data_IF_107574495438
#
_entry.id   IF_107574495438
#
_cell.length_a   1.000
_cell.length_b   1.000
_cell.length_c   1.000
_cell.angle_alpha   90.00
_cell.angle_beta   90.00
_cell.angle_gamma   90.00
#
_symmetry.space_group_name_H-M   'P 1'
#
loop_
_entity.id
_entity.type
_entity.pdbx_description
1 polymer ?
#
# COMPACT_ATOMS: atom_id res chain seq x y z
N UNK A 1 -15.04 -19.58 -114.34
CA UNK A 1 -13.61 -19.42 -115.31
C UNK A 1 -12.90 -20.87 -114.17
N UNK A 2 -12.25 -21.55 -114.89
CA UNK A 2 -11.30 -22.52 -114.01
C UNK A 2 -11.36 -22.87 -112.93
N UNK A 3 -10.69 -24.33 -112.65
CA UNK A 3 -9.92 -25.62 -113.42
C UNK A 3 -10.22 -26.66 -112.25
N UNK A 4 -10.64 -27.40 -113.03
CA UNK A 4 -10.19 -28.90 -112.74
C UNK A 4 -8.80 -29.07 -112.32
N UNK A 5 -9.01 -30.42 -111.32
CA UNK A 5 -7.70 -31.51 -111.71
C UNK A 5 -7.52 -32.38 -110.36
N UNK A 6 -8.33 -33.54 -110.19
CA UNK A 6 -7.34 -35.10 -109.97
C UNK A 6 -7.89 -35.78 -108.52
N UNK A 7 -7.77 -36.95 -108.81
CA UNK A 7 -7.76 -37.99 -107.56
C UNK A 7 -6.05 -38.46 -107.61
N UNK A 8 -5.17 -39.03 -107.01
CA UNK A 8 -5.99 -40.44 -106.25
C UNK A 8 -5.91 -40.63 -104.57
N UNK A 9 -6.50 -41.08 -103.86
CA UNK A 9 -6.27 -42.56 -103.14
C UNK A 9 -5.18 -42.57 -102.65
N UNK A 10 -4.89 -43.30 -101.01
CA UNK A 10 -4.17 -43.78 -100.03
C UNK A 10 -4.40 -44.20 -98.64
N UNK A 11 -3.66 -44.52 -97.62
CA UNK A 11 -4.55 -45.90 -97.05
C UNK A 11 -4.69 -45.54 -95.39
N UNK A 12 -5.96 -46.43 -95.43
CA UNK A 12 -6.48 -46.61 -93.42
C UNK A 12 -5.10 -46.58 -92.74
N UNK A 13 -5.02 -45.45 -92.11
CA UNK A 13 -4.36 -45.62 -90.56
C UNK A 13 -4.68 -46.43 -89.83
N UNK A 14 -4.04 -47.15 -89.53
CA UNK A 14 -4.59 -48.28 -88.20
C UNK A 14 -4.14 -47.40 -86.90
N UNK A 15 -5.09 -46.92 -85.66
CA UNK A 15 -4.95 -46.60 -84.69
C UNK A 15 -4.79 -47.87 -83.85
N UNK A 16 -3.43 -47.79 -83.18
CA UNK A 16 -3.10 -48.32 -82.28
C UNK A 16 -4.21 -48.60 -81.03
N UNK A 17 -4.80 -49.89 -80.56
CA UNK A 17 -6.47 -50.23 -79.70
C UNK A 17 -4.76 -49.63 -78.12
N UNK A 18 -5.25 -48.31 -77.36
CA UNK A 18 -5.12 -48.57 -76.03
C UNK A 18 -5.27 -49.62 -75.13
N UNK A 19 -4.40 -50.24 -74.88
CA UNK A 19 -4.44 -51.89 -73.73
C UNK A 19 -5.20 -50.94 -72.38
N UNK A 20 -7.06 -51.25 -72.38
CA UNK A 20 -7.31 -51.14 -71.20
C UNK A 20 -6.43 -51.94 -70.23
N UNK A 21 -6.53 -50.84 -69.06
CA UNK A 21 -6.19 -51.55 -67.63
C UNK A 21 -7.30 -52.66 -67.30
N UNK A 22 -6.94 -53.60 -66.92
CA UNK A 22 -8.08 -54.41 -66.33
C UNK A 22 -8.28 -53.93 -65.05
N UNK A 23 -9.62 -54.31 -64.51
CA UNK A 23 -9.70 -53.58 -63.23
C UNK A 23 -8.75 -54.66 -62.19
N UNK A 24 -8.54 -53.66 -61.86
CA UNK A 24 -7.73 -54.27 -59.89
C UNK A 24 -8.94 -54.63 -59.16
N UNK A 25 -9.00 -56.31 -58.79
CA UNK A 25 -9.82 -56.86 -57.59
C UNK A 25 -9.96 -56.21 -56.43
N UNK A 26 -10.84 -55.40 -56.16
CA UNK A 26 -11.04 -54.69 -54.99
C UNK A 26 -10.78 -55.69 -53.86
N UNK A 27 -10.04 -55.90 -53.02
CA UNK A 27 -9.86 -56.46 -51.51
C UNK A 27 -10.85 -56.30 -50.95
N UNK A 28 -11.85 -57.09 -50.56
CA UNK A 28 -12.76 -56.95 -49.16
C UNK A 28 -11.68 -56.68 -47.76
N UNK A 29 -12.26 -55.92 -46.86
CA UNK A 29 -11.21 -55.80 -45.69
C UNK A 29 -11.53 -56.86 -44.51
N UNK A 30 -10.34 -57.32 -44.37
CA UNK A 30 -10.42 -58.48 -43.67
C UNK A 30 -11.56 -57.56 -42.19
N UNK A 31 -11.82 -58.69 -40.85
CA UNK A 31 -12.40 -58.37 -39.42
C UNK A 31 -11.35 -57.94 -38.79
N UNK A 32 -9.91 -58.80 -38.95
CA UNK A 32 -8.68 -58.37 -38.19
C UNK A 32 -8.43 -57.07 -38.28
N UNK A 33 -8.15 -56.15 -40.04
CA UNK A 33 -8.08 -55.03 -39.82
C UNK A 33 -8.76 -54.12 -39.45
N UNK A 34 -10.26 -54.47 -39.81
CA UNK A 34 -11.23 -53.39 -38.78
C UNK A 34 -10.91 -53.22 -37.56
N UNK A 35 -10.85 -54.54 -36.52
CA UNK A 35 -10.39 -54.46 -35.53
C UNK A 35 -9.04 -54.00 -35.03
N UNK A 36 -8.07 -54.08 -35.43
CA UNK A 36 -6.84 -53.33 -35.48
C UNK A 36 -6.65 -51.70 -35.21
N UNK A 37 -7.50 -51.42 -36.49
CA UNK A 37 -7.54 -49.95 -37.15
C UNK A 37 -8.42 -49.28 -35.33
N UNK A 38 -9.63 -50.11 -35.23
CA UNK A 38 -10.50 -49.61 -33.88
C UNK A 38 -9.39 -49.73 -32.15
N UNK A 39 -9.03 -51.22 -32.27
CA UNK A 39 -7.68 -50.99 -31.29
C UNK A 39 -6.48 -49.94 -31.16
N UNK A 40 -5.72 -49.50 -31.93
CA UNK A 40 -4.82 -48.34 -32.12
C UNK A 40 -5.68 -46.70 -31.91
N UNK A 41 -7.13 -46.87 -32.87
CA UNK A 41 -7.79 -45.43 -33.01
C UNK A 41 -8.39 -45.24 -31.24
N UNK A 42 -8.63 -46.46 -30.57
CA UNK A 42 -9.00 -46.40 -29.16
C UNK A 42 -7.75 -45.89 -28.62
N UNK A 43 -6.57 -47.01 -28.45
CA UNK A 43 -5.54 -46.12 -27.49
C UNK A 43 -4.97 -44.48 -27.93
N UNK A 44 -5.10 -43.88 -29.00
CA UNK A 44 -4.80 -42.91 -29.45
C UNK A 44 -5.66 -41.62 -28.99
N UNK A 45 -7.09 -42.52 -29.24
CA UNK A 45 -8.33 -41.69 -28.42
C UNK A 45 -8.16 -41.26 -26.71
N UNK A 46 -8.04 -42.26 -26.23
CA UNK A 46 -7.55 -42.47 -24.52
C UNK A 46 -6.14 -41.35 -24.32
N UNK A 47 -5.09 -41.55 -25.14
CA UNK A 47 -3.87 -41.25 -24.60
C UNK A 47 -3.90 -39.47 -24.56
N UNK A 48 -4.80 -38.86 -26.05
CA UNK A 48 -5.13 -37.85 -26.45
C UNK A 48 -6.14 -36.84 -25.42
N UNK A 49 -7.12 -37.95 -24.92
CA UNK A 49 -8.09 -37.34 -23.82
C UNK A 49 -7.22 -37.06 -22.48
N UNK A 50 -6.38 -37.67 -22.24
CA UNK A 50 -5.48 -37.91 -20.88
C UNK A 50 -4.32 -36.91 -21.03
N UNK A 51 -3.62 -36.43 -22.04
CA UNK A 51 -3.04 -35.62 -22.51
C UNK A 51 -3.69 -33.60 -22.27
N UNK A 52 -5.02 -33.84 -22.59
CA UNK A 52 -5.85 -32.89 -22.90
C UNK A 52 -6.62 -32.18 -21.23
N UNK A 53 -7.00 -33.28 -20.37
CA UNK A 53 -7.02 -32.88 -19.34
C UNK A 53 -5.61 -32.94 -18.23
N UNK A 54 -4.09 -33.53 -18.47
CA UNK A 54 -3.57 -32.93 -17.63
C UNK A 54 -3.23 -31.37 -18.17
N UNK A 55 -3.00 -30.89 -20.10
CA UNK A 55 -2.77 -29.72 -20.28
C UNK A 55 -3.78 -28.87 -19.58
N UNK A 56 -5.36 -28.77 -19.21
CA UNK A 56 -6.29 -28.19 -18.35
C UNK A 56 -5.96 -28.29 -16.86
N UNK A 57 -5.65 -28.80 -16.48
CA UNK A 57 -5.28 -29.07 -15.00
C UNK A 57 -3.96 -28.27 -14.50
N UNK A 58 -3.34 -28.53 -15.68
CA UNK A 58 -1.84 -27.63 -15.41
C UNK A 58 -2.21 -26.07 -15.62
N UNK A 59 -3.03 -25.68 -16.56
CA UNK A 59 -3.55 -24.30 -17.32
C UNK A 59 -4.14 -23.59 -16.09
N UNK A 60 -5.06 -24.85 -14.84
CA UNK A 60 -5.57 -23.88 -13.88
C UNK A 60 -4.55 -23.99 -12.73
N UNK A 61 -3.55 -24.29 -12.45
CA UNK A 61 -3.01 -24.50 -11.23
C UNK A 61 -1.67 -23.48 -11.35
N UNK A 62 -1.69 -23.12 -12.81
CA UNK A 62 -0.48 -22.15 -13.30
C UNK A 62 -1.23 -20.66 -13.49
N UNK A 63 -2.62 -21.14 -13.83
CA UNK A 63 -3.57 -19.34 -13.40
C UNK A 63 -3.40 -18.94 -11.86
N UNK A 64 -4.08 -20.12 -10.87
CA UNK A 64 -4.01 -20.14 -9.48
C UNK A 64 -2.69 -19.26 -9.02
N UNK A 65 -1.93 -20.00 -9.36
CA UNK A 65 -0.42 -19.38 -8.88
C UNK A 65 -0.28 -18.20 -9.33
N UNK A 66 -0.47 -17.84 -10.88
CA UNK A 66 0.10 -16.61 -11.11
C UNK A 66 -1.15 -15.21 -10.52
N UNK A 67 -2.12 -15.63 -10.31
CA UNK A 67 -3.32 -15.03 -9.30
C UNK A 67 -2.76 -14.51 -7.71
N UNK A 68 -2.11 -15.37 -7.07
CA UNK A 68 -1.57 -15.43 -5.72
C UNK A 68 -0.20 -14.45 -5.86
N UNK A 69 0.66 -14.78 -7.07
CA UNK A 69 1.64 -13.81 -7.23
C UNK A 69 1.26 -12.38 -7.13
N UNK A 70 0.39 -12.38 -8.26
CA UNK A 70 -0.38 -10.78 -8.15
C UNK A 70 -0.85 -10.08 -7.42
N UNK A 71 -1.34 -10.98 -6.37
CA UNK A 71 -2.22 -10.02 -5.27
C UNK A 71 -1.24 -9.99 -4.23
N UNK A 72 -0.13 -10.66 -4.03
CA UNK A 72 0.84 -10.57 -2.98
C UNK A 72 1.72 -9.18 -3.66
N UNK A 73 1.94 -9.33 -5.11
CA UNK A 73 2.87 -8.01 -5.36
C UNK A 73 2.01 -6.62 -5.10
N UNK A 74 0.76 -6.94 -5.38
CA UNK A 74 -0.25 -5.39 -5.27
C UNK A 74 -0.30 -5.33 -4.01
N UNK A 75 -0.57 -5.96 -3.36
CA UNK A 75 -0.21 -5.98 -1.80
C UNK A 75 1.07 -4.86 -1.28
N UNK A 76 2.33 -5.77 -1.58
CA UNK A 76 3.68 -4.92 -1.43
C UNK A 76 3.71 -3.85 -2.14
N UNK A 77 3.00 -3.54 -3.75
CA UNK A 77 3.03 -1.96 -4.20
C UNK A 77 2.30 -1.11 -3.26
N UNK A 78 1.47 -1.73 -2.61
CA UNK A 78 0.62 -0.55 -1.94
C UNK A 78 1.16 0.07 -0.85
N UNK A 79 1.89 -1.41 -0.17
CA UNK A 79 2.20 -0.60 1.14
C UNK A 79 3.11 0.25 1.14
N UNK A 80 3.97 -0.24 0.02
CA UNK A 80 5.44 0.64 -0.76
C UNK A 80 4.91 2.34 -1.08
N UNK A 81 3.49 2.40 -1.55
CA UNK A 81 2.99 3.43 -2.33
C UNK A 81 3.12 4.50 -0.90
N UNK A 82 2.06 3.91 -0.14
CA UNK A 82 1.94 4.34 1.41
C UNK A 82 3.03 4.54 2.63
N UNK A 83 3.79 3.99 2.21
CA UNK A 83 5.19 4.36 3.08
C UNK A 83 6.16 5.23 2.91
N UNK A 84 6.30 5.03 1.44
CA UNK A 84 6.71 6.23 0.19
C UNK A 84 6.07 7.58 0.51
N UNK A 85 4.66 7.77 1.30
CA UNK A 85 4.18 9.22 1.75
C UNK A 85 4.04 9.33 2.59
N UNK A 86 4.81 8.79 3.45
CA UNK A 86 4.63 9.03 4.71
C UNK A 86 5.14 10.46 5.21
N UNK A 87 4.72 11.11 6.33
CA UNK A 87 4.86 12.24 6.97
C UNK A 87 5.09 12.45 8.22
N UNK A 88 5.96 13.10 9.22
CA UNK A 88 6.57 13.27 10.33
C UNK A 88 5.62 14.09 10.93
N UNK A 89 4.15 14.03 10.89
CA UNK A 89 3.01 14.46 11.63
C UNK A 89 2.40 13.45 12.81
N UNK A 90 2.68 14.03 14.08
CA UNK A 90 2.22 13.41 15.44
C UNK A 90 0.49 13.25 14.78
N UNK A 91 -0.44 12.39 16.09
CA UNK A 91 -1.99 12.77 15.40
C UNK A 91 -2.51 13.17 17.29
N UNK A 92 -3.49 13.52 17.48
CA UNK A 92 -4.27 13.38 18.56
C UNK A 92 -5.25 12.54 18.44
N UNK A 93 -5.46 11.10 19.73
CA UNK A 93 -6.22 10.31 19.57
C UNK A 93 -7.11 10.77 21.34
N UNK A 94 -8.13 10.35 20.82
CA UNK A 94 -9.16 11.26 22.08
C UNK A 94 -8.94 9.80 23.29
N UNK A 95 -8.49 9.08 23.35
CA UNK A 95 -8.43 8.39 24.22
C UNK A 95 -6.79 8.26 24.31
N UNK A 96 -5.79 7.88 23.97
CA UNK A 96 -4.24 7.79 24.26
C UNK A 96 -3.36 9.22 24.07
N UNK A 97 -4.28 9.89 23.68
CA UNK A 97 -3.79 11.72 23.92
C UNK A 97 -2.81 11.73 22.56
N UNK A 98 -1.96 12.45 22.80
CA UNK A 98 -1.04 12.47 21.11
C UNK A 98 -0.02 11.30 21.17
N UNK A 99 -0.29 11.35 19.87
CA UNK A 99 0.50 10.08 19.46
C UNK A 99 1.90 9.88 17.88
N UNK A 100 2.59 9.37 18.36
CA UNK A 100 3.80 9.66 17.35
C UNK A 100 3.64 9.47 16.24
N UNK A 101 4.31 10.00 14.87
CA UNK A 101 3.71 10.37 13.80
C UNK A 101 3.93 8.53 12.98
N UNK A 102 4.92 7.77 13.71
CA UNK A 102 4.86 6.48 13.08
C UNK A 102 5.29 5.99 14.98
N UNK A 103 4.25 4.45 14.83
CA UNK A 103 4.47 3.45 15.88
C UNK A 103 3.72 1.71 15.74
N UNK A 104 4.66 1.12 16.22
CA UNK A 104 4.26 -0.21 15.59
C UNK A 104 5.03 -1.11 16.54
N UNK A 105 4.55 -2.15 16.57
CA UNK A 105 4.98 -3.46 17.20
C UNK A 105 5.39 -4.61 16.01
N UNK A 106 5.22 -5.73 16.41
CA UNK A 106 5.61 -6.83 15.85
C UNK A 106 4.76 -7.23 14.43
N UNK A 107 3.50 -7.03 14.73
CA UNK A 107 2.37 -7.40 13.89
C UNK A 107 1.31 -6.51 13.75
N UNK A 108 1.51 -4.81 13.86
CA UNK A 108 1.10 -4.04 13.52
C UNK A 108 1.86 -3.16 13.12
N UNK A 109 1.55 -1.88 12.42
CA UNK A 109 2.06 -0.53 12.47
C UNK A 109 1.29 0.96 12.33
N UNK A 110 1.14 1.79 12.96
CA UNK A 110 0.32 3.14 12.27
C UNK A 110 1.07 4.00 11.81
N UNK A 111 0.86 4.92 10.48
CA UNK A 111 1.61 5.67 10.70
C UNK A 111 0.98 6.98 10.07
N UNK A 112 1.50 8.38 10.04
CA UNK A 112 0.77 9.60 9.09
C UNK A 112 1.08 9.40 7.43
N UNK A 113 0.46 10.01 6.85
CA UNK A 113 0.78 10.20 5.22
C UNK A 113 -0.07 10.86 4.43
N UNK A 114 0.64 11.33 3.19
CA UNK A 114 -0.22 12.57 2.86
C UNK A 114 -1.55 11.88 1.99
N UNK A 115 -2.80 12.00 2.09
CA UNK A 115 -3.54 11.91 1.13
C UNK A 115 -3.48 12.36 -0.04
N UNK A 116 -4.23 11.96 -0.99
CA UNK A 116 -4.58 11.85 -2.20
C UNK A 116 -4.92 13.49 -2.29
N UNK A 117 -4.49 13.99 -3.60
CA UNK A 117 -4.65 15.54 -4.14
C UNK A 117 -6.09 15.79 -4.05
N UNK A 118 -6.57 17.11 -3.39
CA UNK A 118 -7.96 17.27 -3.06
C UNK A 118 -7.79 18.05 -4.44
N UNK A 119 -8.57 17.26 -5.71
CA UNK A 119 -8.66 18.25 -6.95
C UNK A 119 -9.92 18.73 -6.64
N UNK A 120 -10.96 18.20 -5.95
CA UNK A 120 -12.12 18.80 -6.24
C UNK A 120 -12.60 19.91 -5.03
N UNK A 121 -10.95 20.40 -4.46
CA UNK A 121 -11.86 21.42 -2.87
C UNK A 121 -12.26 21.36 -1.96
N UNK A 122 -12.35 20.07 -2.09
CA UNK A 122 -13.66 19.61 -0.27
C UNK A 122 -12.76 20.37 0.76
N UNK A 123 -13.17 20.75 1.75
CA UNK A 123 -13.10 20.52 3.18
C UNK A 123 -12.14 19.34 3.81
N UNK A 124 -11.44 18.15 2.78
CA UNK A 124 -10.54 17.07 3.13
C UNK A 124 -9.06 17.85 3.48
N UNK A 125 -8.83 16.99 5.26
CA UNK A 125 -7.42 17.20 5.70
C UNK A 125 -6.46 16.39 4.30
N UNK A 126 -5.86 16.68 3.88
CA UNK A 126 -4.67 16.40 3.29
C UNK A 126 -3.78 15.56 3.36
N UNK A 127 -3.85 14.98 4.58
CA UNK A 127 -3.16 13.97 5.67
C UNK A 127 -4.35 12.41 6.29
N UNK A 128 -3.63 11.67 6.28
CA UNK A 128 -4.36 10.47 6.90
C UNK A 128 -3.71 9.47 7.23
N UNK A 129 -4.27 9.12 8.63
CA UNK A 129 -3.84 8.12 9.69
C UNK A 129 -4.11 6.63 9.14
N UNK A 130 -2.89 5.82 8.66
CA UNK A 130 -2.97 4.55 8.24
C UNK A 130 -2.62 3.27 9.42
N UNK A 131 -3.18 2.50 9.85
CA UNK A 131 -2.69 0.91 10.60
C UNK A 131 -2.69 -0.22 9.13
N UNK A 132 -1.87 -0.87 9.35
CA UNK A 132 -1.48 -2.02 8.92
C UNK A 132 -1.67 -3.55 9.85
N UNK A 133 -2.58 -4.11 10.04
CA UNK A 133 -1.80 -5.20 11.41
C UNK A 133 -3.33 -6.55 10.17
N UNK A 134 -3.11 -7.60 11.50
CA UNK A 134 -3.88 -9.04 10.86
C UNK A 134 -5.19 -8.73 11.39
N UNK A 135 -5.77 -9.77 10.52
CA UNK A 135 -7.91 -9.50 11.34
C UNK A 135 -7.86 -10.47 10.64
N UNK A 136 -9.50 -10.81 11.03
CA UNK A 136 -10.44 -12.00 10.41
C UNK A 136 -11.67 -10.99 9.46
N UNK A 137 -12.26 -11.62 8.33
CA UNK A 137 -13.28 -10.73 8.23
C UNK A 137 -14.31 -10.87 9.19
N UNK A 138 -15.04 -9.59 9.23
CA UNK A 138 -16.51 -9.67 9.95
C UNK A 138 -17.49 -10.17 9.30
N UNK A 139 -18.10 -10.78 10.20
CA UNK A 139 -19.49 -11.61 9.51
C UNK A 139 -20.30 -10.77 9.19
N UNK A 140 -20.37 -9.42 9.86
CA UNK A 140 -21.66 -8.20 9.33
C UNK A 140 -21.31 -7.53 8.18
N UNK A 141 -20.10 -7.35 7.82
CA UNK A 141 -19.48 -6.57 6.55
C UNK A 141 -19.30 -7.08 5.32
N UNK A 142 -20.75 -6.78 4.80
CA UNK A 142 -21.17 -7.54 3.18
C UNK A 142 -19.64 -6.98 1.88
N UNK A 143 -18.42 -6.14 2.69
CA UNK A 143 -17.36 -6.19 1.66
C UNK A 143 -16.28 -7.32 1.87
N UNK A 144 -16.72 -8.33 2.58
CA UNK A 144 -16.15 -9.50 3.24
C UNK A 144 -16.54 -10.22 2.26
N UNK A 145 -17.37 -10.76 1.81
CA UNK A 145 -18.49 -11.83 1.07
C UNK A 145 -18.03 -12.43 0.09
N UNK A 146 -16.50 -11.87 -0.48
CA UNK A 146 -16.12 -12.63 -1.36
C UNK A 146 -15.16 -13.32 -0.81
N UNK A 147 -15.29 -14.00 -0.25
CA UNK A 147 -13.79 -14.56 0.97
C UNK A 147 -14.81 -15.82 0.83
N UNK A 148 -13.75 -17.18 0.26
CA UNK A 148 -14.47 -18.67 0.17
C UNK A 148 -14.58 -18.94 1.66
N UNK A 149 -13.70 -18.51 2.71
CA UNK A 149 -13.60 -18.96 3.92
C UNK A 149 -13.60 -18.41 5.04
N UNK A 150 -14.67 -17.82 5.92
CA UNK A 150 -14.55 -17.06 7.07
C UNK A 150 -13.52 -17.14 8.00
N UNK A 151 -12.59 -18.00 8.18
CA UNK A 151 -11.70 -18.26 9.28
C UNK A 151 -10.23 -17.71 8.73
N UNK A 152 -10.09 -17.05 7.42
CA UNK A 152 -9.23 -16.83 6.90
C UNK A 152 -8.69 -15.86 7.45
N UNK A 153 -7.37 -15.38 7.84
CA UNK A 153 -6.36 -14.62 8.08
C UNK A 153 -6.37 -13.05 7.53
N UNK A 154 -6.80 -12.30 7.39
CA UNK A 154 -6.78 -11.02 6.31
C UNK A 154 -5.25 -10.15 6.50
N UNK A 155 -4.56 -9.68 5.45
CA UNK A 155 -3.79 -8.47 6.17
C UNK A 155 -4.55 -7.40 6.14
N UNK A 156 -5.26 -6.22 7.09
CA UNK A 156 -6.10 -5.27 6.83
C UNK A 156 -5.23 -3.88 6.83
N UNK A 157 -5.75 -3.35 5.60
CA UNK A 157 -5.48 -1.85 5.65
C UNK A 157 -6.54 -0.85 6.21
N UNK A 158 -6.18 -0.27 7.24
CA UNK A 158 -7.23 0.87 8.05
C UNK A 158 -6.86 2.32 8.04
N UNK A 159 -7.82 3.37 8.01
CA UNK A 159 -7.92 4.47 7.34
C UNK A 159 -8.86 5.53 8.06
N UNK A 160 -8.25 6.42 9.10
CA UNK A 160 -9.42 7.58 9.54
C UNK A 160 -9.45 8.33 8.61
N UNK A 161 -10.84 8.96 8.79
CA UNK A 161 -11.15 10.05 8.09
C UNK A 161 -10.93 11.39 8.28
N UNK A 162 -10.25 11.66 9.77
CA UNK A 162 -10.06 12.57 10.44
C UNK A 162 -8.71 12.09 11.38
N UNK A 163 -7.82 13.18 10.79
CA UNK A 163 -6.60 13.09 11.64
C UNK A 163 -6.46 13.24 13.21
N UNK A 164 -7.11 13.85 13.69
CA UNK A 164 -7.36 14.39 15.09
C UNK A 164 -8.43 13.40 15.37
N UNK A 165 -8.66 12.37 16.34
CA UNK A 165 -9.74 11.32 16.28
C UNK A 165 -10.40 11.64 17.72
N UNK A 166 -11.57 11.63 17.56
CA UNK A 166 -12.25 11.58 18.43
C UNK A 166 -12.81 10.67 19.23
N UNK A 167 -13.39 10.24 20.41
CA UNK A 167 -13.71 8.93 20.69
C UNK A 167 -14.73 7.89 19.88
N UNK A 168 -15.51 8.28 18.91
CA UNK A 168 -16.81 7.61 18.16
C UNK A 168 -15.96 7.39 16.48
N UNK A 169 -14.65 8.12 16.63
CA UNK A 169 -13.85 7.86 15.21
C UNK A 169 -13.61 6.31 14.57
N UNK A 170 -14.61 5.87 13.77
CA UNK A 170 -14.29 4.85 13.22
C UNK A 170 -13.14 4.13 12.08
N UNK A 171 -12.46 3.34 11.77
CA UNK A 171 -11.72 2.94 10.86
C UNK A 171 -12.36 2.64 10.19
N UNK A 172 -12.19 3.05 8.71
CA UNK A 172 -12.54 2.23 7.15
C UNK A 172 -11.25 1.38 7.05
N UNK A 173 -11.55 0.05 7.24
CA UNK A 173 -11.07 -1.38 7.32
C UNK A 173 -11.11 -1.48 5.65
N UNK A 174 -9.45 -2.11 5.20
CA UNK A 174 -9.86 -2.42 3.98
C UNK A 174 -8.92 -4.10 3.94
N UNK A 175 -9.67 -4.89 3.08
CA UNK A 175 -8.67 -6.61 3.15
C UNK A 175 -7.59 -6.27 2.02
N UNK A 176 -6.21 -6.33 2.15
CA UNK A 176 -4.85 -6.12 1.44
C UNK A 176 -4.62 -7.02 0.48
N UNK A 177 -4.70 -8.71 1.88
CA UNK A 177 -3.98 -9.92 0.65
C UNK A 177 -5.37 -10.70 2.15
N UNK A 178 -5.14 -12.12 1.81
CA UNK A 178 -6.13 -13.51 2.09
C UNK A 178 -4.82 -13.82 2.51
N UNK A 179 -5.32 -15.15 3.39
CA UNK A 179 -3.99 -16.37 3.46
C UNK A 179 -2.70 -16.06 4.15
N UNK A 180 -3.04 -15.17 5.08
CA UNK A 180 -2.10 -14.98 5.56
C UNK A 180 -1.62 -15.90 7.24
N UNK A 181 -0.66 -15.89 7.24
CA UNK A 181 0.10 -16.98 8.32
C UNK A 181 0.26 -15.76 9.80
N UNK A 182 1.61 -15.01 9.24
CA UNK A 182 1.96 -14.14 10.26
C UNK A 182 2.72 -13.29 9.68
N UNK A 183 2.39 -12.44 9.85
CA UNK A 183 3.05 -10.78 9.90
C UNK A 183 4.06 -10.39 11.08
N UNK A 184 5.19 -9.91 10.64
CA UNK A 184 6.11 -9.66 11.63
C UNK A 184 7.04 -8.13 10.51
N UNK A 185 6.83 -7.07 11.65
CA UNK A 185 7.42 -6.15 11.53
C UNK A 185 8.41 -5.51 12.41
N UNK A 186 10.02 -5.23 11.72
CA UNK A 186 10.91 -4.41 12.40
C UNK A 186 11.22 -3.35 11.73
N UNK A 187 12.19 -2.48 12.82
CA UNK A 187 12.19 -1.20 12.78
C UNK A 187 13.38 -0.57 12.92
N UNK A 188 14.28 0.00 11.75
CA UNK A 188 15.94 0.40 11.79
C UNK A 188 15.67 1.32 12.20
N UNK A 189 16.41 1.97 13.84
CA UNK A 189 17.20 2.84 14.52
C UNK A 189 18.05 3.24 13.49
N UNK A 190 17.93 5.02 13.40
CA UNK A 190 19.48 5.48 12.33
C UNK A 190 20.26 5.84 13.58
N UNK A 191 19.74 5.58 15.11
CA UNK A 191 20.99 6.80 16.26
C UNK A 191 21.91 5.25 16.38
N UNK A 192 20.92 4.08 16.67
CA UNK A 192 22.30 3.12 17.62
C UNK A 192 22.05 1.77 16.24
N UNK A 193 21.56 1.95 14.83
CA UNK A 193 22.00 1.48 13.90
C UNK A 193 21.76 -0.34 14.52
N UNK A 194 20.44 -0.42 14.93
CA UNK A 194 19.98 -1.67 15.62
C UNK A 194 18.64 -1.70 14.95
N UNK A 195 17.87 -3.54 14.19
CA UNK A 195 16.66 -3.79 14.72
C UNK A 195 16.35 -3.86 15.71
N UNK A 196 14.71 -2.80 15.81
CA UNK A 196 14.08 -2.96 17.06
C UNK A 196 12.55 -3.54 16.33
N UNK A 197 12.35 -4.53 17.27
CA UNK A 197 10.88 -5.35 17.19
C UNK A 197 9.69 -3.86 17.53
N UNK A 198 9.74 -2.76 17.56
CA UNK A 198 9.17 -1.69 18.10
C UNK A 198 9.19 -0.33 17.75
N UNK A 199 8.56 0.44 17.34
CA UNK A 199 8.83 1.58 17.55
C UNK A 199 7.72 2.50 17.86
N UNK A 200 7.98 3.83 18.67
CA UNK A 200 8.98 3.85 19.20
C UNK A 200 10.20 3.32 19.85
N UNK A 201 11.32 3.06 20.30
CA UNK A 201 12.00 2.17 21.39
C UNK A 201 11.65 2.49 22.86
N UNK A 202 11.88 1.02 23.60
CA UNK A 202 11.08 1.17 24.97
C UNK A 202 12.03 2.44 25.51
N UNK A 203 13.24 2.61 25.32
CA UNK A 203 14.28 3.58 25.73
C UNK A 203 13.55 5.06 25.57
N UNK A 204 12.86 4.89 24.57
CA UNK A 204 12.06 6.63 24.61
C UNK A 204 11.36 7.21 25.82
N UNK A 205 12.64 7.56 27.01
CA UNK A 205 12.04 8.35 28.17
C UNK A 205 11.60 10.04 27.61
N UNK A 206 10.18 9.76 27.07
CA UNK A 206 9.38 10.83 26.97
C UNK A 206 8.88 10.92 28.25
N UNK A 207 9.11 12.42 28.95
CA UNK A 207 8.57 13.30 29.52
C UNK A 207 6.91 12.71 29.40
N UNK A 208 6.04 12.54 30.68
CA UNK A 208 5.04 13.15 30.27
C UNK A 208 3.80 14.12 29.54
N UNK A 209 3.46 13.41 28.25
CA UNK A 209 3.29 14.69 27.96
C UNK A 209 3.24 15.09 26.52
N UNK A 210 5.16 14.81 26.53
CA UNK A 210 5.47 14.44 25.32
C UNK A 210 5.66 13.37 24.47
N UNK A 211 5.14 14.02 22.84
CA UNK A 211 5.13 13.15 21.89
C UNK A 211 6.88 12.85 21.72
N UNK A 212 7.12 11.32 21.13
CA UNK A 212 8.15 11.15 20.76
C UNK A 212 7.98 11.24 18.80
N UNK A 213 9.00 12.16 18.21
CA UNK A 213 9.40 12.73 17.18
C UNK A 213 10.04 12.14 16.12
N UNK A 214 10.54 10.65 17.00
CA UNK A 214 11.88 9.86 16.19
C UNK A 214 10.87 8.82 15.34
N UNK A 215 11.87 8.83 14.48
CA UNK A 215 10.85 7.75 12.84
C UNK A 215 12.05 6.78 12.65
N UNK A 216 11.74 5.66 12.14
CA UNK A 216 12.66 4.65 11.78
C UNK A 216 13.31 5.32 10.75
N UNK A 217 14.00 4.36 9.84
CA UNK A 217 14.80 5.15 9.29
C UNK A 217 14.37 4.07 7.68
N UNK A 218 13.96 2.28 8.23
CA UNK A 218 13.94 1.73 7.53
C UNK A 218 12.98 0.35 8.16
N UNK A 219 11.96 0.19 7.44
CA UNK A 219 10.62 -0.83 8.10
C UNK A 219 10.81 -2.15 7.41
N UNK A 220 11.12 -3.39 7.75
CA UNK A 220 11.14 -4.53 7.68
C UNK A 220 10.41 -5.61 7.84
N UNK A 221 8.88 -5.81 6.59
CA UNK A 221 7.73 -6.43 6.58
C UNK A 221 8.00 -8.00 6.35
N UNK A 222 8.22 -8.74 6.73
CA UNK A 222 7.73 -10.07 6.92
C UNK A 222 6.74 -10.85 6.56
N UNK A 223 6.16 -11.23 6.01
CA UNK A 223 4.75 -11.87 5.63
C UNK A 223 4.92 -13.43 5.25
N UNK A 224 3.95 -14.08 6.22
CA UNK A 224 3.57 -15.60 5.99
C UNK A 224 2.41 -16.05 5.20
N UNK A 225 2.39 -16.51 4.00
CA UNK A 225 1.21 -16.72 3.19
C UNK A 225 0.73 -18.23 3.51
N UNK A 226 -0.10 -18.79 3.36
CA UNK A 226 -0.36 -20.23 3.69
C UNK A 226 -0.17 -20.90 2.09
N UNK A 227 0.35 -20.67 0.84
CA UNK A 227 0.37 -20.79 -0.16
C UNK A 227 1.58 -19.87 -0.90
N UNK A 228 1.88 -19.12 -0.52
CA UNK A 228 2.93 -18.42 -1.14
C UNK A 228 4.60 -18.21 -0.18
N UNK A 229 4.79 -18.71 0.98
CA UNK A 229 5.30 -19.08 2.01
C UNK A 229 6.14 -17.93 2.45
N UNK A 230 7.05 -17.70 2.89
CA UNK A 230 7.65 -16.41 3.22
C UNK A 230 8.17 -15.40 2.32
N UNK A 231 7.65 -13.91 2.22
CA UNK A 231 8.01 -12.94 1.63
C UNK A 231 8.70 -11.34 2.24
N UNK A 232 9.80 -11.39 2.33
CA UNK A 232 10.42 -10.22 2.85
C UNK A 232 11.03 -8.55 2.56
N UNK A 233 9.94 -7.93 2.93
CA UNK A 233 10.49 -6.90 1.53
C UNK A 233 10.75 -5.32 2.99
N UNK A 234 12.06 -4.42 2.69
CA UNK A 234 12.82 -3.54 3.27
C UNK A 234 12.05 -2.58 2.36
N UNK A 235 11.23 -1.36 3.23
CA UNK A 235 10.95 -0.33 3.13
C UNK A 235 11.76 0.71 3.68
N UNK A 236 12.50 1.93 2.97
CA UNK A 236 12.89 2.92 3.52
C UNK A 236 12.10 4.25 3.26
N UNK A 237 12.23 4.49 4.55
CA UNK A 237 11.20 5.85 4.83
C UNK A 237 12.32 7.30 4.37
N UNK A 238 11.33 8.41 3.90
CA UNK A 238 11.91 9.39 3.66
C UNK A 238 12.53 10.60 4.85
N UNK A 239 13.49 11.02 4.91
CA UNK A 239 14.17 11.88 5.10
C UNK A 239 13.64 13.13 5.51
N UNK A 240 13.69 13.05 6.99
CA UNK A 240 12.97 14.50 7.52
C UNK A 240 13.93 15.27 8.19
N UNK A 241 14.45 16.18 7.69
CA UNK A 241 15.03 17.16 9.18
C UNK A 241 14.15 17.76 9.75
N UNK A 242 14.53 17.86 11.02
CA UNK A 242 13.36 18.15 12.22
C UNK A 242 13.59 19.39 12.41
N UNK A 243 14.37 20.22 11.67
CA UNK A 243 13.92 21.95 11.34
C UNK A 243 12.86 22.55 10.74
N UNK A 244 12.19 21.59 10.15
CA UNK A 244 11.15 22.55 10.06
C UNK A 244 9.47 21.86 11.02
N UNK A 245 9.75 21.11 11.71
CA UNK A 245 8.51 20.77 12.60
C UNK A 245 8.35 21.65 13.81
N UNK A 246 9.59 22.40 14.36
CA UNK A 246 9.09 23.34 15.14
C UNK A 246 8.41 24.98 15.31
N UNK A 247 8.28 24.60 13.89
CA UNK A 247 7.89 26.48 13.18
C UNK A 247 6.67 26.12 13.21
N UNK A 248 5.69 24.99 13.12
CA UNK A 248 4.21 24.99 13.17
C UNK A 248 3.73 24.81 14.86
N UNK A 249 4.58 25.01 15.58
CA UNK A 249 3.54 24.65 17.04
C UNK A 249 3.69 25.68 17.72
N UNK A 250 3.92 27.22 17.21
CA UNK A 250 4.29 28.12 17.80
C UNK A 250 3.38 29.70 17.35
N UNK A 251 2.25 29.47 16.46
CA UNK A 251 1.38 30.56 15.49
C UNK A 251 0.26 30.72 16.03
N UNK A 252 -0.38 29.87 17.76
CA UNK A 252 -1.42 30.02 17.94
C UNK A 252 -1.44 30.71 19.50
N UNK A 253 -1.57 31.81 19.62
CA UNK A 253 -1.78 33.06 21.02
C UNK A 253 -0.70 34.17 21.22
N UNK A 254 -0.94 35.30 20.95
CA UNK A 254 -1.04 36.56 21.24
C UNK A 254 -1.41 37.53 20.03
N UNK A 255 -2.25 37.76 20.60
CA UNK A 255 -2.90 39.40 19.83
C UNK A 255 -3.17 39.93 21.10
N UNK A 256 -1.51 40.85 21.51
CA UNK A 256 -1.94 42.01 22.59
C UNK A 256 -2.73 42.86 22.08
N UNK A 257 -3.54 43.23 22.52
CA UNK A 257 -4.58 44.72 22.28
C UNK A 257 -3.32 46.05 22.12
N UNK A 258 -3.54 46.59 21.06
CA UNK A 258 -2.83 47.67 20.34
C UNK A 258 -4.30 49.09 20.97
N UNK A 259 -4.54 50.05 21.55
CA UNK A 259 -4.05 50.88 21.13
C UNK A 259 -5.07 51.63 20.87
N UNK A 260 -5.81 52.88 22.39
CA UNK A 260 -6.51 53.86 22.24
C UNK A 260 -5.66 54.91 22.16
N UNK A 261 -5.77 55.87 20.91
CA UNK A 261 -5.46 57.33 20.57
C UNK A 261 -5.92 58.60 20.52
N UNK A 262 -5.48 59.05 21.47
CA UNK A 262 -5.90 60.37 21.21
C UNK A 262 -6.77 61.25 21.76
N UNK A 263 -7.07 62.18 22.60
CA UNK A 263 -7.43 63.33 21.80
C UNK A 263 -6.47 64.93 23.06
N UNK A 264 -6.68 65.67 22.71
CA UNK A 264 -6.28 67.06 23.36
C UNK A 264 -5.39 67.61 24.54
N UNK A 265 -4.41 68.15 24.40
CA UNK A 265 -4.38 69.46 24.17
C UNK A 265 -2.86 70.48 24.73
N UNK A 266 -2.46 71.09 24.20
CA UNK A 266 -1.17 72.41 23.98
C UNK A 266 -1.89 73.25 25.00
N UNK A 267 -1.12 73.50 26.34
CA UNK A 267 -1.23 74.49 26.70
C UNK A 267 0.22 75.07 27.30
N UNK A 268 0.65 76.24 27.52
CA UNK A 268 2.47 76.79 27.19
C UNK A 268 2.42 77.27 28.81
N UNK A 269 3.86 77.48 28.87
CA UNK A 269 4.32 78.72 29.51
C UNK A 269 4.59 78.34 31.36
N UNK A 270 5.51 78.21 31.87
CA UNK A 270 6.20 79.35 32.75
C UNK A 270 6.84 79.12 33.49
N UNK A 271 8.54 79.52 33.62
CA UNK A 271 8.64 80.20 35.11
C UNK A 271 9.02 79.32 36.16
N UNK A 272 10.46 78.70 37.14
CA UNK A 272 10.73 78.61 38.14
C UNK A 272 12.26 78.62 38.95
N UNK A 273 13.05 79.26 38.78
CA UNK A 273 14.81 78.89 39.48
C UNK A 273 14.59 78.38 40.83
N UNK A 274 15.81 78.02 41.07
CA UNK A 274 16.30 77.74 42.30
C UNK A 274 16.22 76.37 42.61
N UNK A 275 17.02 75.86 43.56
CA UNK A 275 17.82 76.32 44.27
C UNK A 275 18.24 76.02 45.67
N UNK A 276 19.61 75.12 45.93
CA UNK A 276 20.05 74.91 47.28
C UNK A 276 20.01 74.06 48.14
N UNK A 277 21.27 73.02 48.49
CA UNK A 277 21.30 72.73 49.64
C UNK A 277 20.52 71.60 50.84
N UNK A 278 20.82 70.67 51.08
CA UNK A 278 21.27 70.42 52.51
C UNK A 278 20.55 69.93 53.53
N UNK A 279 21.89 68.71 54.53
CA UNK A 279 21.78 68.29 55.30
C UNK A 279 21.02 66.97 55.73
N UNK A 280 21.38 65.73 55.79
CA UNK A 280 22.18 65.27 56.97
C UNK A 280 21.03 65.07 58.19
N UNK A 281 21.41 63.69 58.74
CA UNK A 281 21.04 63.09 60.00
C UNK A 281 19.89 62.42 60.59
N UNK A 282 19.70 61.22 61.06
CA UNK A 282 18.99 61.15 62.25
C UNK A 282 18.28 59.84 61.99
N UNK A 283 18.97 58.55 62.39
CA UNK A 283 18.86 57.55 63.48
C UNK A 283 17.53 56.73 64.12
N UNK A 284 17.95 55.73 64.12
CA UNK A 284 17.31 54.80 65.58
C UNK A 284 15.60 54.29 64.37
N UNK A 285 16.02 52.43 64.65
CA UNK A 285 17.19 51.73 65.80
C UNK A 285 15.90 50.53 66.38
N UNK A 286 16.33 49.24 66.44
CA UNK A 286 15.63 48.08 66.85
C UNK A 286 15.26 47.18 66.08
N UNK A 287 16.10 45.61 66.74
CA UNK A 287 16.32 44.43 67.44
C UNK A 287 15.18 43.87 67.15
N UNK A 288 15.77 42.67 67.07
CA UNK A 288 14.82 41.23 68.01
C UNK A 288 14.59 40.86 66.03
N UNK A 289 15.18 39.43 66.44
CA UNK A 289 15.63 37.72 66.51
C UNK A 289 14.22 37.23 66.31
N UNK A 290 15.41 36.34 65.76
CA UNK A 290 15.68 34.21 66.09
C UNK A 290 14.58 33.70 65.43
N UNK A 291 14.93 32.58 65.06
CA UNK A 291 14.80 31.18 65.16
C UNK A 291 13.33 30.49 65.33
N UNK A 292 12.76 29.42 64.43
CA UNK A 292 13.71 28.28 64.60
C UNK A 292 13.91 27.43 62.95
#
# INVERSE_FOLDING_TARGET
MKSSRLCPDSPSRFRPRNPQRAPRRAGGFTLIEVMVVLVIVSIIGIGSYSLLETFFTTDRVLNARADEMRQLSMAMYRLDDDLRQFTPRPVKNGYSGYEPAFKGVTNEFEFTRLGAANLTGDPRGNLQRLHYGIGYPDEDDDRFDSLEDDDTVLLLRSRWRVLDRGPDSEAVVEPVLDDIVELNVRYFDRDTRVWLSQWPPVSSATTPGAVDLRLPQAVEVTLVTRTGGEMRRLFSLPEFNASSAASGASSGGASGGGSNGGDQSSGGSNGGAGGNSGGTDGNAGGEGGERQ
#
